data_IF_076942663540
#
_entry.id   IF_076942663540
#
_cell.length_a   1.000
_cell.length_b   1.000
_cell.length_c   1.000
_cell.angle_alpha   90.00
_cell.angle_beta   90.00
_cell.angle_gamma   90.00
#
_symmetry.space_group_name_H-M   'P 1'
#
loop_
_entity.id
_entity.type
_entity.pdbx_description
1 polymer ?
#
# COMPACT_ATOMS: atom_id res chain seq x y z
N UNK A 1 33.12 11.19 -4.97
CA UNK A 1 31.34 10.83 -4.61
C UNK A 1 30.42 11.45 -3.55
N UNK A 2 29.61 12.32 -3.53
CA UNK A 2 28.86 12.11 -2.69
C UNK A 2 28.09 11.21 -2.20
N UNK A 3 27.57 10.70 -0.92
CA UNK A 3 27.03 9.54 -0.52
C UNK A 3 25.60 9.75 -0.59
N UNK A 4 25.24 8.24 -1.18
CA UNK A 4 23.55 8.25 -1.83
C UNK A 4 23.28 8.77 -0.67
N UNK A 5 21.95 9.59 -0.75
CA UNK A 5 21.13 9.59 0.17
C UNK A 5 19.40 8.80 0.45
N UNK A 6 18.76 8.76 -0.96
CA UNK A 6 17.85 7.82 -1.48
C UNK A 6 18.13 6.72 -2.17
N UNK A 7 17.41 5.63 -1.79
CA UNK A 7 17.56 4.57 -2.51
C UNK A 7 15.69 4.37 -3.50
N UNK A 8 15.52 4.37 -4.20
CA UNK A 8 14.57 3.69 -4.58
C UNK A 8 14.22 2.30 -5.32
N UNK A 9 13.28 1.48 -4.56
CA UNK A 9 13.35 0.11 -4.75
C UNK A 9 11.77 -0.11 -5.67
N UNK A 10 11.94 -0.74 -6.65
CA UNK A 10 11.16 -0.87 -7.74
C UNK A 10 10.91 -2.24 -7.74
N UNK A 11 9.83 -3.50 -7.47
CA UNK A 11 9.28 -4.51 -7.66
C UNK A 11 8.69 -4.96 -9.01
N UNK A 12 9.42 -5.64 -9.85
CA UNK A 12 8.80 -5.82 -11.17
C UNK A 12 7.87 -7.28 -11.34
N UNK A 13 7.08 -7.62 -11.75
CA UNK A 13 6.46 -8.95 -12.34
C UNK A 13 5.38 -8.98 -13.40
N UNK A 14 6.23 -8.79 -14.51
CA UNK A 14 5.21 -8.47 -15.93
C UNK A 14 4.59 -7.36 -15.81
N UNK A 15 5.72 -6.67 -15.59
CA UNK A 15 5.46 -4.79 -15.25
C UNK A 15 4.81 -4.23 -16.93
N UNK A 16 4.82 -4.95 -17.86
CA UNK A 16 4.59 -4.15 -19.27
C UNK A 16 5.61 -2.54 -19.75
N UNK A 17 4.40 -1.88 -20.35
CA UNK A 17 4.90 -0.65 -20.63
C UNK A 17 4.94 0.37 -19.54
N UNK A 18 4.14 0.05 -18.27
CA UNK A 18 3.95 0.83 -16.83
C UNK A 18 5.17 1.27 -16.55
N UNK A 19 6.14 0.49 -16.52
CA UNK A 19 7.46 0.87 -15.56
C UNK A 19 8.24 1.62 -16.13
N UNK A 20 8.15 1.90 -17.71
CA UNK A 20 8.91 2.88 -18.61
C UNK A 20 8.79 4.20 -18.14
N UNK A 21 7.30 4.48 -17.95
CA UNK A 21 6.69 5.30 -17.83
C UNK A 21 7.00 5.83 -16.34
N UNK A 22 6.53 5.06 -15.17
CA UNK A 22 7.01 5.07 -14.00
C UNK A 22 8.59 6.03 -14.04
N UNK A 23 9.91 5.06 -14.85
CA UNK A 23 11.05 5.75 -14.65
C UNK A 23 11.65 6.97 -15.20
N UNK A 24 10.50 7.10 -16.21
CA UNK A 24 10.34 9.00 -16.92
C UNK A 24 10.08 9.96 -15.69
N UNK A 25 9.14 9.34 -15.05
CA UNK A 25 8.72 10.28 -14.47
C UNK A 25 9.44 10.53 -12.87
N UNK A 26 9.90 9.43 -12.61
CA UNK A 26 10.74 9.26 -11.48
C UNK A 26 12.10 10.14 -11.98
N UNK A 27 12.29 10.23 -12.81
CA UNK A 27 13.49 10.83 -13.62
C UNK A 27 13.68 12.50 -13.88
N UNK A 28 12.68 12.45 -14.22
CA UNK A 28 11.56 14.11 -14.11
C UNK A 28 11.50 14.48 -12.81
N UNK A 29 11.95 13.67 -11.63
CA UNK A 29 11.37 14.34 -10.36
C UNK A 29 12.76 15.58 -10.01
N UNK A 30 12.15 16.13 -9.11
CA UNK A 30 13.06 17.81 -8.90
C UNK A 30 13.63 17.05 -7.44
N UNK A 31 14.32 16.25 -7.09
CA UNK A 31 14.80 15.80 -5.93
C UNK A 31 16.31 16.04 -6.37
N UNK A 32 16.71 17.14 -5.57
CA UNK A 32 18.20 18.06 -5.08
C UNK A 32 19.32 17.49 -4.34
N UNK A 33 18.86 15.88 -4.08
CA UNK A 33 20.22 14.55 -3.92
C UNK A 33 20.61 13.68 -4.63
N UNK A 34 21.63 12.92 -4.15
CA UNK A 34 22.24 11.89 -4.83
C UNK A 34 21.19 10.85 -4.43
N UNK A 35 20.54 10.18 -5.65
CA UNK A 35 19.70 8.96 -5.62
C UNK A 35 20.57 7.81 -6.49
N UNK A 36 19.74 6.81 -5.86
CA UNK A 36 19.99 5.36 -7.03
C UNK A 36 18.55 4.69 -7.23
N UNK A 37 18.20 3.75 -8.29
CA UNK A 37 17.31 3.07 -8.66
C UNK A 37 17.14 1.68 -8.35
N UNK A 38 16.81 0.93 -7.77
CA UNK A 38 17.14 -0.85 -8.18
C UNK A 38 15.98 -1.33 -7.84
N UNK A 39 16.12 -1.91 -9.69
CA UNK A 39 14.90 -2.80 -9.26
C UNK A 39 15.02 -4.15 -9.85
N UNK A 40 14.26 -4.90 -8.96
CA UNK A 40 14.12 -6.14 -8.45
C UNK A 40 13.04 -6.89 -9.60
N UNK A 41 13.25 -7.84 -10.59
CA UNK A 41 12.67 -8.26 -11.58
C UNK A 41 12.29 -9.85 -10.92
N UNK A 42 11.13 -10.23 -10.67
CA UNK A 42 10.48 -11.34 -9.73
C UNK A 42 10.23 -11.89 -11.03
N UNK A 43 11.10 -12.52 -11.80
CA UNK A 43 11.14 -13.84 -12.60
C UNK A 43 9.94 -13.23 -13.85
N UNK A 44 10.00 -12.16 -14.50
CA UNK A 44 8.70 -11.65 -15.68
C UNK A 44 9.56 -12.60 -16.89
N UNK A 45 8.44 -12.79 -17.68
CA UNK A 45 8.47 -13.42 -18.36
C UNK A 45 7.99 -12.68 -20.05
N UNK A 46 7.74 -11.18 -19.86
CA UNK A 46 7.56 -10.10 -20.61
C UNK A 46 8.28 -9.44 -21.34
N UNK A 47 10.04 -9.98 -20.93
CA UNK A 47 11.09 -8.58 -21.42
C UNK A 47 10.83 -7.82 -20.40
N UNK A 48 10.50 -7.43 -20.07
CA UNK A 48 10.55 -6.63 -18.80
C UNK A 48 11.96 -6.41 -18.31
N UNK A 49 12.89 -7.10 -17.86
CA UNK A 49 14.51 -6.91 -17.38
C UNK A 49 15.43 -5.61 -18.23
N UNK A 50 15.10 -6.73 -19.44
CA UNK A 50 15.69 -6.33 -21.19
C UNK A 50 15.54 -5.32 -21.32
N UNK A 51 13.76 -4.64 -21.67
CA UNK A 51 13.66 -3.47 -21.56
C UNK A 51 14.33 -2.21 -20.65
N UNK A 52 14.27 -2.45 -19.78
CA UNK A 52 14.41 -1.74 -18.84
C UNK A 52 15.88 -1.38 -18.17
N UNK A 53 16.75 -2.51 -18.91
CA UNK A 53 18.18 -1.88 -18.67
C UNK A 53 18.89 -1.56 -19.80
N UNK A 54 17.98 -2.01 -21.37
CA UNK A 54 18.37 -1.28 -22.43
C UNK A 54 17.67 0.50 -22.18
N UNK A 55 16.93 0.51 -21.94
CA UNK A 55 16.64 1.80 -21.58
C UNK A 55 16.77 3.03 -20.64
N UNK A 56 16.89 2.37 -19.67
CA UNK A 56 17.10 3.30 -18.45
C UNK A 56 18.53 2.48 -18.38
N UNK A 57 19.72 2.58 -18.41
CA UNK A 57 21.40 2.38 -18.38
C UNK A 57 21.64 2.84 -16.69
N UNK A 58 21.09 4.18 -16.12
CA UNK A 58 21.07 4.46 -14.77
C UNK A 58 20.08 3.81 -13.97
N UNK A 59 19.63 2.39 -14.43
CA UNK A 59 18.76 1.86 -13.50
C UNK A 59 19.44 0.23 -12.94
N UNK A 60 19.91 -0.12 -11.52
CA UNK A 60 20.30 -1.39 -11.44
C UNK A 60 19.25 -2.38 -11.13
N UNK A 61 19.16 -3.11 -12.51
CA UNK A 61 17.88 -4.28 -12.58
C UNK A 61 19.14 -5.77 -12.10
N UNK A 62 18.04 -6.31 -11.03
CA UNK A 62 18.52 -7.29 -10.87
C UNK A 62 17.20 -8.43 -11.06
N UNK A 63 18.08 -9.44 -11.93
CA UNK A 63 16.63 -10.35 -12.09
C UNK A 63 16.49 -11.89 -11.67
N UNK A 64 15.57 -11.57 -10.91
CA UNK A 64 15.50 -13.06 -9.83
C UNK A 64 15.09 -14.40 -10.77
N UNK A 65 15.28 -15.61 -10.36
CA UNK A 65 14.90 -16.60 -11.12
C UNK A 65 13.47 -16.96 -10.74
N UNK A 66 13.18 -16.99 -9.34
CA UNK A 66 11.42 -17.43 -8.85
C UNK A 66 10.91 -16.06 -8.13
N UNK A 67 10.02 -15.81 -7.94
CA UNK A 67 8.84 -14.39 -7.91
C UNK A 67 8.72 -15.12 -6.26
N UNK A 68 9.49 -13.60 -5.26
CA UNK A 68 9.63 -14.13 -4.02
C UNK A 68 8.88 -12.87 -3.08
N UNK A 69 7.36 -12.41 -4.25
CA UNK A 69 6.75 -11.34 -4.02
C UNK A 69 6.87 -10.53 -3.83
N UNK A 70 5.90 -8.77 -2.87
CA UNK A 70 6.39 -7.70 -2.93
C UNK A 70 7.29 -7.80 -2.04
N UNK A 71 7.22 -8.33 -0.42
CA UNK A 71 8.11 -8.19 0.28
C UNK A 71 9.12 -8.52 0.31
N UNK A 72 9.15 -9.86 -0.30
CA UNK A 72 10.91 -10.20 -0.46
C UNK A 72 11.28 -9.72 -1.98
N UNK A 73 11.16 -9.29 -2.83
CA UNK A 73 11.75 -8.68 -3.92
C UNK A 73 12.35 -7.26 -2.72
N UNK A 74 11.76 -6.40 -2.63
CA UNK A 74 11.77 -5.39 -1.96
C UNK A 74 12.59 -5.65 -0.74
N UNK A 75 12.93 -6.48 0.16
CA UNK A 75 14.30 -7.57 0.98
C UNK A 75 15.48 -7.52 0.23
N UNK A 76 15.30 -8.16 -1.10
CA UNK A 76 16.35 -8.31 -1.74
C UNK A 76 16.64 -6.97 -2.39
N UNK A 77 16.08 -5.95 -2.64
CA UNK A 77 16.16 -4.75 -3.24
C UNK A 77 17.28 -3.98 -2.67
N UNK A 78 16.90 -3.91 -1.16
CA UNK A 78 17.07 -3.49 0.55
C UNK A 78 18.68 -3.86 0.64
N UNK A 79 19.32 -5.28 0.36
CA UNK A 79 20.70 -5.65 0.42
C UNK A 79 21.62 -4.87 -0.60
N UNK A 80 21.11 -4.27 -1.95
CA UNK A 80 21.83 -3.43 -2.67
C UNK A 80 21.62 -1.85 -2.28
N UNK A 81 20.95 -1.48 -1.37
CA UNK A 81 20.47 -0.22 -1.21
C UNK A 81 21.87 0.38 -0.37
N UNK A 82 22.14 1.57 -0.60
CA UNK A 82 22.73 2.39 -0.39
C UNK A 82 22.19 4.06 0.84
N UNK A 83 21.03 4.46 0.39
CA UNK A 83 20.43 5.17 0.98
C UNK A 83 20.34 5.15 2.18
N UNK A 84 20.25 6.73 3.00
CA UNK A 84 20.10 6.69 4.24
C UNK A 84 18.18 6.76 4.16
N UNK A 85 17.75 7.29 3.56
CA UNK A 85 16.07 7.49 3.11
C UNK A 85 15.97 5.86 1.97
N UNK A 86 14.86 5.49 2.24
CA UNK A 86 14.21 3.98 1.21
C UNK A 86 13.10 4.71 0.82
N UNK A 87 12.77 4.42 -0.90
CA UNK A 87 11.13 4.68 -1.67
C UNK A 87 11.23 3.16 -1.80
N UNK A 88 10.26 2.75 -1.72
CA UNK A 88 9.18 1.54 -2.48
C UNK A 88 8.47 2.36 -3.27
N UNK A 89 8.52 2.14 -4.50
CA UNK A 89 7.81 2.44 -5.80
C UNK A 89 7.28 1.55 -6.21
N UNK A 90 5.69 1.19 -6.59
CA UNK A 90 5.47 0.36 -7.48
C UNK A 90 5.67 0.86 -8.74
N UNK A 91 5.87 -0.36 -9.97
CA UNK A 91 5.83 0.32 -11.40
C UNK A 91 5.19 0.95 -12.47
N UNK A 92 3.61 1.05 -11.35
CA UNK A 92 2.57 1.52 -11.98
C UNK A 92 1.97 2.49 -10.86
N UNK A 93 3.24 3.27 -10.24
CA UNK A 93 2.86 4.30 -9.61
C UNK A 93 4.01 6.02 -9.99
N UNK A 94 3.08 6.29 -10.23
CA UNK A 94 3.26 8.01 -11.58
C UNK A 94 3.53 8.99 -10.30
N UNK A 95 4.69 9.46 -10.59
CA UNK A 95 4.74 10.95 -9.72
C UNK A 95 4.69 12.12 -10.96
N UNK A 96 3.81 12.29 -11.00
CA UNK A 96 2.90 13.86 -11.97
C UNK A 96 3.68 14.38 -11.38
N UNK A 97 3.74 15.09 -10.52
CA UNK A 97 4.17 16.32 -9.91
C UNK A 97 5.75 16.18 -9.54
N UNK A 98 6.68 16.85 -10.32
CA UNK A 98 7.84 16.74 -10.30
C UNK A 98 8.48 16.88 -8.57
N UNK A 99 7.83 17.87 -7.86
CA UNK A 99 8.04 17.89 -6.17
C UNK A 99 7.65 16.91 -5.04
N UNK A 100 6.69 15.81 -5.83
CA UNK A 100 5.84 15.01 -4.81
C UNK A 100 6.82 14.00 -3.73
N UNK A 101 7.91 13.99 -4.62
CA UNK A 101 9.19 13.14 -3.96
C UNK A 101 9.83 14.11 -3.14
N UNK A 102 10.52 15.11 -3.82
CA UNK A 102 11.19 16.47 -3.06
C UNK A 102 10.16 16.55 -1.62
N UNK A 103 8.75 16.77 -1.77
CA UNK A 103 7.70 16.65 -0.25
C UNK A 103 8.03 15.54 0.41
N UNK A 104 7.88 14.86 0.59
CA UNK A 104 8.25 13.13 0.89
C UNK A 104 9.41 13.15 1.63
N UNK A 105 10.53 13.44 1.16
CA UNK A 105 11.55 13.67 1.75
C UNK A 105 11.94 14.94 2.58
N UNK A 106 11.21 15.56 2.55
CA UNK A 106 11.58 17.31 3.20
C UNK A 106 10.61 16.83 5.01
N UNK A 107 9.35 16.12 4.74
CA UNK A 107 8.72 16.38 5.74
C UNK A 107 9.55 14.85 6.29
N UNK A 108 10.00 13.82 5.77
CA UNK A 108 11.06 12.81 6.48
C UNK A 108 11.75 13.36 7.30
N UNK A 109 12.73 14.57 6.77
CA UNK A 109 13.52 15.06 7.07
C UNK A 109 13.44 15.91 8.93
N UNK A 110 12.17 16.91 8.53
CA UNK A 110 11.68 17.98 9.88
C UNK A 110 11.14 17.00 10.88
N UNK A 111 11.01 15.62 10.47
CA UNK A 111 10.01 14.81 11.54
C UNK A 111 10.87 13.34 11.81
N UNK A 112 12.10 13.73 12.74
CA UNK A 112 12.88 12.41 13.21
C UNK A 112 12.48 11.45 13.73
N UNK A 113 10.89 11.75 14.55
CA UNK A 113 10.09 10.77 14.97
C UNK A 113 9.71 9.68 14.05
N UNK A 114 8.91 10.24 12.67
CA UNK A 114 8.56 9.40 11.67
C UNK A 114 9.18 8.87 11.28
N UNK A 115 9.15 7.24 11.27
CA UNK A 115 9.99 6.47 10.56
C UNK A 115 9.15 6.14 9.07
N UNK A 116 8.26 5.97 8.74
CA UNK A 116 7.53 6.08 7.26
C UNK A 116 6.43 7.44 7.18
N UNK A 117 6.63 7.77 5.68
CA UNK A 117 6.10 8.75 4.59
C UNK A 117 5.35 8.17 3.30
N UNK A 118 4.29 8.22 3.33
CA UNK A 118 3.49 8.22 1.97
C UNK A 118 2.57 9.18 1.55
N UNK A 119 2.33 9.07 0.27
CA UNK A 119 1.49 10.23 -0.13
C UNK A 119 0.38 9.84 -0.24
N UNK A 120 -1.10 10.49 -0.85
CA UNK A 120 -2.33 10.64 -1.41
C UNK A 120 -2.25 9.59 -2.61
N UNK A 121 -2.25 8.21 -2.51
CA UNK A 121 -2.58 7.69 -4.30
C UNK A 121 -4.30 7.67 -4.75
N UNK A 122 -4.44 8.55 -5.71
CA UNK A 122 -4.86 8.35 -6.70
C UNK A 122 -5.22 7.22 -8.19
N UNK A 123 -6.39 7.39 -8.37
CA UNK A 123 -6.76 6.64 -9.65
C UNK A 123 -6.37 7.79 -10.98
N UNK A 124 -6.46 7.31 -12.09
CA UNK A 124 -5.99 8.06 -13.06
C UNK A 124 -6.64 9.14 -13.35
N UNK A 125 -8.49 8.85 -12.81
CA UNK A 125 -9.40 9.94 -12.79
C UNK A 125 -9.34 10.94 -11.87
N UNK A 126 -8.07 10.95 -11.11
CA UNK A 126 -8.27 11.72 -9.83
C UNK A 126 -8.47 10.99 -8.70
N UNK A 127 -9.25 10.26 -8.83
CA UNK A 127 -10.03 10.04 -7.23
C UNK A 127 -9.35 9.19 -6.55
N UNK A 128 -9.64 9.24 -5.46
CA UNK A 128 -8.87 9.07 -3.91
C UNK A 128 -9.26 7.41 -4.34
N UNK A 129 -7.70 6.75 -4.45
CA UNK A 129 -7.87 5.41 -3.71
C UNK A 129 -8.16 4.83 -2.63
N UNK A 130 -8.74 4.13 -1.81
CA UNK A 130 -9.39 4.09 -0.72
C UNK A 130 -8.60 2.98 -0.40
N UNK A 131 -7.54 2.85 0.35
CA UNK A 131 -6.73 1.09 0.74
C UNK A 131 -5.07 1.88 0.45
N UNK A 132 -5.29 3.31 0.40
CA UNK A 132 -3.73 3.66 0.32
C UNK A 132 -3.18 4.02 1.73
N UNK A 133 -4.01 4.50 2.83
CA UNK A 133 -3.48 4.42 4.04
C UNK A 133 -4.53 3.79 5.43
N UNK A 134 -4.35 3.26 6.46
CA UNK A 134 -5.45 3.01 7.22
C UNK A 134 -4.61 2.93 8.49
N UNK A 135 -5.70 2.11 9.54
CA UNK A 135 -5.83 1.68 10.60
C UNK A 135 -5.30 -0.03 10.85
N UNK A 136 -4.42 -0.06 12.30
CA UNK A 136 -4.19 -1.78 12.50
C UNK A 136 -5.73 -2.03 12.80
N UNK A 137 -5.81 -3.86 11.75
CA UNK A 137 -6.86 -3.99 12.26
C UNK A 137 -6.68 -4.47 14.15
N UNK A 138 -7.92 -4.01 14.31
CA UNK A 138 -8.30 -3.89 16.13
C UNK A 138 -9.81 -4.35 15.79
N UNK A 139 -9.95 -5.18 16.89
CA UNK A 139 -11.87 -5.22 17.23
C UNK A 139 -12.41 -3.99 16.40
N UNK A 140 -11.90 -3.08 17.47
CA UNK A 140 -12.83 -1.36 17.09
C UNK A 140 -12.55 -0.96 15.71
N UNK A 141 -11.58 -1.24 15.60
CA UNK A 141 -11.54 -0.27 13.73
C UNK A 141 -12.17 -1.33 12.68
N UNK A 142 -12.64 -2.76 13.01
CA UNK A 142 -13.06 -3.97 12.35
C UNK A 142 -15.04 -3.13 12.52
N UNK A 143 -14.84 -3.03 13.93
CA UNK A 143 -16.72 -2.39 14.00
C UNK A 143 -17.15 -1.33 13.35
N UNK A 144 -16.00 -0.18 13.17
CA UNK A 144 -16.11 0.94 12.85
C UNK A 144 -16.22 0.53 11.12
N UNK A 145 -15.45 0.04 10.60
CA UNK A 145 -15.12 -0.24 9.18
C UNK A 145 -16.60 -1.02 8.61
N UNK A 146 -17.19 -2.19 9.45
CA UNK A 146 -18.39 -2.62 9.33
C UNK A 146 -19.50 -2.48 9.17
N UNK A 147 -19.56 -0.98 10.23
CA UNK A 147 -20.48 -0.22 10.25
C UNK A 147 -20.80 1.06 9.36
N UNK A 148 -19.50 1.43 8.69
CA UNK A 148 -19.22 2.43 7.67
C UNK A 148 -19.11 3.84 8.45
N UNK A 149 -18.71 3.47 9.35
CA UNK A 149 -18.57 4.73 10.29
C UNK A 149 -17.74 5.76 10.08
N UNK A 150 -16.33 5.50 9.34
CA UNK A 150 -14.95 5.82 9.04
C UNK A 150 -15.27 6.75 7.92
N UNK A 151 -16.42 6.99 7.06
CA UNK A 151 -16.51 7.56 5.75
C UNK A 151 -17.56 8.84 6.74
N UNK A 152 -18.20 8.44 7.67
CA UNK A 152 -19.61 9.54 8.01
C UNK A 152 -19.37 10.23 9.35
N UNK A 153 -18.17 10.03 10.25
CA UNK A 153 -18.15 10.02 11.78
C UNK A 153 -16.53 10.39 11.69
N UNK A 154 -15.60 10.04 10.85
CA UNK A 154 -13.96 10.43 10.50
C UNK A 154 -13.85 9.69 11.38
N UNK A 155 -14.20 8.63 12.25
CA UNK A 155 -13.64 7.47 13.30
C UNK A 155 -12.47 6.48 12.03
N UNK A 156 -11.68 5.71 13.23
CA UNK A 156 -10.12 5.17 12.97
C UNK A 156 -10.99 3.49 12.31
N UNK A 157 -11.79 3.54 11.43
CA UNK A 157 -11.75 2.10 10.90
C UNK A 157 -10.50 1.42 10.27
N UNK A 158 -10.64 0.33 8.98
CA UNK A 158 -9.37 -0.31 8.79
C UNK A 158 -8.59 0.55 7.80
N UNK A 159 -9.29 1.39 6.98
CA UNK A 159 -8.92 2.34 5.87
C UNK A 159 -8.86 4.01 6.07
N UNK A 160 -8.38 4.55 5.39
CA UNK A 160 -8.69 6.29 5.74
C UNK A 160 -9.70 6.50 5.14
N UNK A 161 -10.39 7.07 4.94
CA UNK A 161 -11.62 7.29 4.50
C UNK A 161 -11.49 8.78 3.78
N UNK A 162 -12.08 8.90 2.27
CA UNK A 162 -11.54 10.07 1.44
C UNK A 162 -12.12 11.30 1.59
N UNK A 163 -12.86 11.54 2.44
CA UNK A 163 -12.84 12.51 3.11
C UNK A 163 -11.72 13.38 4.30
N UNK A 164 -10.86 12.31 4.99
CA UNK A 164 -9.83 12.57 5.84
C UNK A 164 -8.90 13.06 4.52
N UNK A 165 -8.59 12.35 3.61
CA UNK A 165 -7.42 12.48 2.49
C UNK A 165 -7.44 13.02 2.07
N UNK A 166 -8.36 14.61 1.99
CA UNK A 166 -8.29 15.23 1.15
C UNK A 166 -8.06 16.77 2.31
N UNK A 167 -7.44 16.87 2.88
CA UNK A 167 -7.00 17.71 4.52
C UNK A 167 -5.49 17.89 3.54
N UNK A 168 -5.29 19.09 3.52
CA UNK A 168 -3.84 19.66 3.53
C UNK A 168 -2.71 19.44 4.78
N UNK A 169 -2.88 18.86 5.79
CA UNK A 169 -1.64 18.50 6.90
C UNK A 169 -1.89 17.25 6.92
N UNK A 170 -0.60 16.88 7.30
CA UNK A 170 0.33 15.40 7.58
C UNK A 170 -0.91 14.75 8.31
N UNK A 171 -1.54 13.56 9.05
CA UNK A 171 -2.39 12.69 9.38
C UNK A 171 -1.46 11.51 9.85
N UNK A 172 -1.53 11.42 11.09
CA UNK A 172 -1.19 10.06 11.86
C UNK A 172 -1.75 8.87 11.18
N UNK A 173 -1.40 7.33 10.88
CA UNK A 173 -2.33 6.50 10.30
C UNK A 173 -0.88 5.46 10.97
N UNK A 174 -1.90 4.43 10.88
CA UNK A 174 -1.02 2.95 11.73
C UNK A 174 -0.26 2.37 10.59
N UNK A 175 -0.30 2.98 8.95
CA UNK A 175 0.37 1.86 8.31
C UNK A 175 0.05 2.42 6.87
N UNK A 176 0.52 2.64 5.52
CA UNK A 176 0.55 3.57 4.02
C UNK A 176 1.12 2.03 3.05
N UNK A 177 -0.03 2.10 2.23
CA UNK A 177 0.02 1.04 1.15
C UNK A 177 1.46 1.38 0.53
N UNK A 178 2.29 0.35 0.24
CA UNK A 178 3.69 0.25 -0.39
C UNK A 178 3.86 0.47 -1.95
N UNK A 179 2.72 0.89 -2.50
CA UNK A 179 2.95 1.32 -4.07
C UNK A 179 3.42 2.64 -4.07
N UNK A 180 3.56 3.44 -3.00
CA UNK A 180 4.64 4.46 -2.69
C UNK A 180 5.30 5.21 -1.20
N UNK A 181 5.81 4.40 -0.17
CA UNK A 181 6.14 4.50 0.56
C UNK A 181 7.49 4.87 0.83
N UNK A 182 8.22 5.68 1.45
CA UNK A 182 9.41 6.15 1.87
C UNK A 182 9.82 5.97 3.39
N UNK A 183 10.33 5.51 3.90
CA UNK A 183 11.20 4.83 4.89
C UNK A 183 12.07 5.63 5.19
N UNK A 184 12.85 5.60 6.76
CA UNK A 184 14.16 5.68 6.85
C UNK A 184 15.24 4.58 7.06
N UNK A 185 16.05 4.09 6.73
CA UNK A 185 16.33 2.95 6.74
C UNK A 185 16.94 2.69 8.31
N UNK A 186 17.16 3.58 9.22
CA UNK A 186 16.68 3.35 10.49
C UNK A 186 15.71 2.78 11.22
N UNK A 187 14.62 3.15 11.18
CA UNK A 187 13.52 2.45 10.99
C UNK A 187 13.42 1.50 10.27
N UNK A 188 13.66 0.91 9.39
CA UNK A 188 13.39 -0.85 8.72
C UNK A 188 14.61 -1.48 9.51
N UNK A 189 15.98 -0.77 9.92
CA UNK A 189 16.68 -1.87 10.94
C UNK A 189 15.64 -1.96 12.31
N UNK A 190 15.35 -0.79 13.14
CA UNK A 190 14.97 -1.24 14.25
C UNK A 190 13.37 -2.07 13.89
N UNK A 191 12.57 -2.37 12.96
CA UNK A 191 11.59 -3.25 12.83
C UNK A 191 12.09 -4.66 12.50
N UNK A 192 13.54 -4.59 12.09
CA UNK A 192 13.82 -6.29 11.68
C UNK A 192 13.79 -6.31 10.43
N UNK A 193 13.93 -5.19 9.06
CA UNK A 193 14.18 -5.40 8.06
C UNK A 193 12.46 -5.30 7.77
N UNK A 194 12.30 -5.41 6.11
CA UNK A 194 11.27 -5.26 4.99
C UNK A 194 10.56 -7.00 5.01
N UNK A 195 11.10 -8.00 5.58
CA UNK A 195 10.79 -9.19 5.16
C UNK A 195 9.11 -9.39 5.97
N UNK A 196 8.32 -10.44 5.03
CA UNK A 196 6.83 -10.08 5.49
C UNK A 196 6.43 -11.44 5.99
N UNK A 197 5.68 -12.19 6.29
CA UNK A 197 5.20 -13.68 5.93
C UNK A 197 4.36 -13.31 4.84
N UNK A 198 3.95 -12.46 4.38
CA UNK A 198 2.82 -12.12 3.53
C UNK A 198 3.77 -12.12 1.92
N UNK A 199 3.46 -12.87 0.71
CA UNK A 199 3.57 -13.03 -0.24
C UNK A 199 3.09 -11.96 -0.66
N UNK A 200 2.15 -11.41 -0.83
CA UNK A 200 1.45 -10.13 -1.46
C UNK A 200 0.15 -9.99 -0.73
N UNK A 201 -0.24 -8.30 -0.33
CA UNK A 201 -1.19 -7.96 0.57
C UNK A 201 -1.14 -8.03 2.16
N UNK A 202 -1.05 -6.88 2.89
CA UNK A 202 -0.76 -7.22 4.29
C UNK A 202 0.92 -6.72 4.78
N UNK A 203 1.66 -6.89 3.84
CA UNK A 203 3.21 -6.48 4.37
C UNK A 203 3.09 -4.84 4.48
N UNK A 204 2.32 -4.42 4.37
CA UNK A 204 2.80 -2.80 4.51
C UNK A 204 2.22 -2.55 6.28
N UNK A 205 0.79 -3.43 6.12
CA UNK A 205 0.81 -3.44 7.48
C UNK A 205 0.96 -3.83 8.27
N UNK A 206 1.83 -4.97 8.23
CA UNK A 206 2.96 -5.44 9.08
C UNK A 206 3.97 -4.26 8.85
N UNK A 207 4.36 -4.37 8.59
CA UNK A 207 5.71 -3.11 8.35
C UNK A 207 4.83 -1.80 9.50
N UNK A 208 4.17 -1.48 8.89
CA UNK A 208 3.48 0.00 10.00
C UNK A 208 3.31 -0.52 11.01
N UNK A 209 2.38 -1.76 11.70
CA UNK A 209 2.44 -1.84 12.93
C UNK A 209 3.73 -2.38 13.72
N UNK A 210 4.69 -2.38 12.70
CA UNK A 210 6.16 -3.00 13.58
C UNK A 210 7.11 -1.91 13.48
N UNK A 211 6.96 -0.47 12.98
CA UNK A 211 6.75 0.94 13.07
C UNK A 211 6.65 1.53 14.55
N UNK A 212 5.36 1.55 14.17
CA UNK A 212 4.61 1.69 15.80
C UNK A 212 5.33 1.21 17.09
N UNK A 213 5.22 -0.49 17.14
CA UNK A 213 5.88 -0.77 17.85
C UNK A 213 7.58 -0.22 18.32
N UNK A 214 7.98 0.16 17.45
CA UNK A 214 9.05 0.65 17.92
C UNK A 214 8.90 2.23 18.34
N UNK A 215 7.95 2.74 18.85
CA UNK A 215 7.74 3.88 19.02
C UNK A 215 7.73 5.07 17.36
N UNK A 216 7.60 4.72 16.62
CA UNK A 216 8.10 5.55 15.65
C UNK A 216 7.00 5.83 14.59
N UNK A 217 6.58 6.91 14.08
CA UNK A 217 5.19 7.40 13.95
C UNK A 217 5.59 7.14 12.51
N UNK A 218 4.16 6.71 11.73
CA UNK A 218 3.75 6.72 10.27
C UNK A 218 2.70 7.81 9.68
N UNK A 219 4.07 8.70 8.89
CA UNK A 219 3.05 9.99 8.34
C UNK A 219 2.35 9.90 6.85
N UNK A 220 0.90 10.47 7.02
CA UNK A 220 0.20 10.05 5.56
C UNK A 220 0.21 12.03 5.22
N UNK A 221 0.66 11.63 3.78
CA UNK A 221 0.38 13.34 3.28
C UNK A 221 -0.54 13.58 2.06
N UNK A 222 -1.33 13.98 2.61
CA UNK A 222 -2.92 14.11 1.58
C UNK A 222 -2.50 15.55 0.58
N UNK A 223 -1.94 16.45 0.51
CA UNK A 223 -1.24 17.15 -0.18
C UNK A 223 -0.17 17.00 -1.33
N UNK A 224 -0.10 15.76 -0.83
CA UNK A 224 0.96 15.12 -2.06
C UNK A 224 0.05 14.02 -2.54
N UNK A 225 -0.30 14.35 -4.20
CA UNK A 225 -0.73 12.63 -4.59
C UNK A 225 -0.05 12.31 -5.72
N UNK A 226 0.12 11.00 -5.89
CA UNK A 226 0.72 9.90 -6.90
C UNK A 226 -0.63 9.24 -7.37
N UNK A 227 0.03 9.06 -8.89
CA UNK A 227 -1.37 8.05 -9.46
C UNK A 227 -0.96 6.71 -9.13
N UNK A 228 -1.67 6.19 -8.83
CA UNK A 228 -1.25 4.25 -9.25
C UNK A 228 -2.62 3.84 -10.20
N UNK A 229 -2.03 2.91 -10.93
CA UNK A 229 -3.11 1.94 -12.11
C UNK A 229 -3.36 1.19 -11.13
N UNK A 230 -2.97 0.29 -10.19
CA UNK A 230 -3.09 -0.77 -9.19
C UNK A 230 -3.64 -2.42 -9.82
N UNK A 231 -2.11 -2.19 -11.22
CA UNK A 231 -2.52 -3.40 -11.90
C UNK A 231 -3.38 -3.34 -13.25
N UNK A 232 -3.48 -2.29 -13.94
CA UNK A 232 -3.15 -2.03 -14.93
C UNK A 232 -4.66 -2.68 -15.92
N UNK A 233 -4.71 -4.04 -15.41
CA UNK A 233 -5.97 -4.86 -16.02
C UNK A 233 -7.33 -4.47 -15.39
N UNK A 234 -8.47 -3.78 -16.16
CA UNK A 234 -10.02 -3.69 -15.31
C UNK A 234 -10.47 -4.54 -14.85
N UNK A 235 -9.38 -5.63 -13.98
CA UNK A 235 -10.58 -6.44 -13.37
C UNK A 235 -10.75 -6.22 -11.70
N UNK A 236 -11.92 -6.89 -11.61
CA UNK A 236 -12.65 -6.59 -10.50
C UNK A 236 -11.85 -6.93 -9.45
N UNK A 237 -11.27 -5.99 -8.24
CA UNK A 237 -10.97 -5.38 -7.38
C UNK A 237 -10.91 -6.85 -6.31
N UNK A 238 -9.62 -7.79 -6.65
CA UNK A 238 -8.92 -8.88 -5.49
C UNK A 238 -9.68 -8.65 -4.60
N UNK A 239 -10.71 -10.09 -4.09
CA UNK A 239 -10.56 -10.04 -2.16
C UNK A 239 -9.20 -10.52 -1.61
N UNK A 240 -8.43 -11.13 -2.32
CA UNK A 240 -6.67 -11.15 -1.39
C UNK A 240 -6.55 -10.40 -0.59
N UNK A 241 -7.01 -8.85 -0.51
CA UNK A 241 -6.62 -8.24 0.78
C UNK A 241 -7.10 -8.59 2.06
N UNK A 242 -7.94 -9.25 1.80
CA UNK A 242 -8.75 -9.49 3.60
C UNK A 242 -7.80 -10.49 4.13
N UNK A 243 -7.20 -11.38 3.32
CA UNK A 243 -6.28 -12.36 3.55
C UNK A 243 -5.07 -11.98 4.22
N UNK A 244 -4.64 -10.93 3.69
CA UNK A 244 -3.48 -10.11 4.61
C UNK A 244 -4.09 -9.20 5.72
N UNK A 245 -5.46 -8.58 5.75
CA UNK A 245 -5.85 -8.54 7.43
C UNK A 245 -6.00 -9.39 7.89
N UNK A 246 -6.56 -10.53 7.60
CA UNK A 246 -6.79 -11.00 8.63
C UNK A 246 -5.46 -12.04 8.98
N UNK A 247 -5.04 -12.03 8.30
CA UNK A 247 -3.63 -13.00 8.95
C UNK A 247 -3.05 -12.05 10.05
N UNK A 248 -2.64 -10.46 9.66
CA UNK A 248 -2.16 -9.54 10.37
C UNK A 248 -3.46 -9.40 12.07
N UNK A 249 -4.19 -9.40 11.59
CA UNK A 249 -5.50 -9.80 13.01
C UNK A 249 -4.83 -10.95 13.84
N UNK A 250 -5.11 -11.81 13.26
CA UNK A 250 -4.42 -13.26 13.65
C UNK A 250 -3.18 -12.74 14.44
N UNK A 251 -2.43 -12.48 13.90
CA UNK A 251 -0.89 -12.50 14.38
C UNK A 251 -0.90 -11.08 15.78
N UNK A 252 -1.71 -9.83 15.52
CA UNK A 252 -1.65 -9.14 16.34
C UNK A 252 -2.73 -9.39 17.72
N UNK A 253 -3.14 -10.11 17.51
CA UNK A 253 -4.71 -10.14 18.78
C UNK A 253 -4.40 -11.59 19.25
N UNK A 254 -3.26 -12.31 18.92
CA UNK A 254 -3.15 -13.64 19.56
C UNK A 254 -2.94 -13.84 20.96
N UNK A 255 -3.76 -14.66 21.93
CA UNK A 255 -4.15 -15.19 22.85
C UNK A 255 -5.09 -13.79 23.44
N UNK A 256 -5.27 -13.05 22.79
CA UNK A 256 -6.38 -11.79 23.72
C UNK A 256 -8.19 -12.67 23.38
N UNK A 257 -8.74 -12.17 24.30
CA UNK A 257 -10.43 -12.39 24.11
C UNK A 257 -11.09 -12.76 22.99
N UNK A 258 -10.31 -11.25 21.97
CA UNK A 258 -11.11 -11.38 20.50
C UNK A 258 -10.38 -12.05 19.42
N UNK A 259 -9.62 -12.43 19.65
CA UNK A 259 -8.45 -13.30 18.77
C UNK A 259 -8.99 -14.19 17.92
N UNK A 260 -10.20 -14.92 17.74
CA UNK A 260 -10.81 -15.26 17.26
C UNK A 260 -11.13 -14.69 15.67
N UNK A 261 -10.45 -15.42 14.56
CA UNK A 261 -11.14 -15.46 13.39
C UNK A 261 -12.33 -15.25 13.02
N UNK A 262 -13.83 -15.39 13.59
CA UNK A 262 -14.91 -15.20 13.54
C UNK A 262 -15.67 -13.85 13.79
N UNK A 263 -14.44 -13.39 15.01
CA UNK A 263 -14.82 -11.68 15.40
C UNK A 263 -13.88 -10.95 14.00
N UNK A 264 -13.05 -11.10 13.32
CA UNK A 264 -12.39 -10.35 12.15
C UNK A 264 -13.73 -10.54 11.04
N UNK A 265 -14.16 -11.93 10.64
CA UNK A 265 -14.92 -12.12 9.50
C UNK A 265 -16.39 -11.67 9.90
N UNK A 266 -16.72 -12.06 10.77
CA UNK A 266 -18.52 -12.06 11.07
C UNK A 266 -18.78 -10.70 10.85
N UNK A 267 -18.19 -9.50 11.78
CA UNK A 267 -18.48 -8.21 11.57
C UNK A 267 -18.49 -7.37 9.86
N UNK A 268 -17.40 -8.08 9.17
CA UNK A 268 -17.41 -7.20 8.03
C UNK A 268 -18.16 -8.16 7.13
N UNK A 269 -18.52 -9.31 6.85
CA UNK A 269 -19.67 -9.79 6.43
C UNK A 269 -20.66 -8.90 6.34
N UNK A 270 -21.16 -9.12 8.14
CA UNK A 270 -22.42 -8.46 7.70
C UNK A 270 -22.55 -6.77 7.02
N UNK A 271 -21.28 -6.10 7.55
CA UNK A 271 -21.26 -4.77 7.36
C UNK A 271 -21.31 -4.97 5.10
N UNK A 272 -20.51 -5.52 4.94
CA UNK A 272 -20.85 -5.80 3.50
C UNK A 272 -21.61 -6.37 2.29
N UNK A 273 -22.76 -6.97 3.59
CA UNK A 273 -23.75 -7.97 2.67
C UNK A 273 -24.40 -6.10 3.10
N UNK A 274 -24.90 -5.84 4.04
CA UNK A 274 -25.85 -4.87 4.20
C UNK A 274 -25.31 -3.91 3.46
N UNK A 275 -23.97 -3.21 3.00
CA UNK A 275 -23.68 -2.26 1.86
C UNK A 275 -24.06 -2.77 0.49
N UNK A 276 -23.77 -3.92 0.33
CA UNK A 276 -24.81 -4.92 -0.76
C UNK A 276 -26.11 -4.78 -1.48
N UNK A 277 -26.39 -4.47 0.08
CA UNK A 277 -28.22 -4.54 -0.13
C UNK A 277 -28.61 -3.07 -0.62
N UNK A 278 -27.78 -2.28 0.29
CA UNK A 278 -28.22 -0.96 0.29
C UNK A 278 -27.51 -0.04 -1.07
N UNK A 279 -26.44 -0.38 -1.64
CA UNK A 279 -25.94 0.10 -3.22
C UNK A 279 -26.48 -0.93 -4.00
N UNK A 280 -27.11 -1.87 -4.05
CA UNK A 280 -28.18 -2.50 -4.98
C UNK A 280 -29.36 -2.06 -5.24
N UNK A 281 -29.69 -1.80 -3.80
CA UNK A 281 -31.47 -1.05 -3.65
C UNK A 281 -31.19 0.73 -4.35
N UNK A 282 -29.85 1.39 -3.90
CA UNK A 282 -29.82 2.62 -4.45
C UNK A 282 -29.59 2.55 -6.41
N UNK A 283 -28.61 1.88 -6.74
CA UNK A 283 -28.37 1.08 -8.16
C UNK A 283 -29.73 1.48 -8.87
N UNK A 284 -30.90 0.39 -8.30
CA UNK A 284 -32.26 0.27 -8.73
C UNK A 284 -32.96 1.55 -9.16
N UNK A 285 -33.03 2.42 -8.12
CA UNK A 285 -33.90 3.85 -7.70
C UNK A 285 -33.17 4.60 -8.38
N UNK A 286 -32.08 5.26 -8.36
CA UNK A 286 -31.14 6.21 -8.98
C UNK A 286 -30.64 5.83 -10.79
N UNK A 287 -30.73 4.15 -11.36
CA UNK A 287 -30.12 4.05 -12.30
C UNK A 287 -28.48 4.46 -12.72
N UNK A 288 -27.95 3.79 -11.51
CA UNK A 288 -26.61 4.29 -11.41
C UNK A 288 -25.69 3.20 -11.78
N UNK A 289 -24.72 2.74 -12.55
CA UNK A 289 -24.11 1.56 -12.98
C UNK A 289 -22.92 1.53 -11.95
N UNK A 290 -21.93 2.38 -11.38
CA UNK A 290 -21.18 2.78 -10.75
C UNK A 290 -21.64 1.81 -8.93
N UNK A 291 -23.03 2.21 -8.64
CA UNK A 291 -23.59 1.97 -7.15
C UNK A 291 -23.86 0.03 -7.89
N UNK A 292 -24.07 -0.48 -8.87
CA UNK A 292 -24.45 -1.85 -9.11
C UNK A 292 -23.33 -2.65 -8.79
N UNK A 293 -21.94 -1.96 -9.62
CA UNK A 293 -20.84 -2.66 -8.92
C UNK A 293 -19.99 -2.96 -7.90
N UNK A 294 -20.51 -1.69 -7.02
CA UNK A 294 -20.11 -1.39 -5.58
C UNK A 294 -20.83 -2.57 -4.72
N UNK A 295 -22.32 -3.08 -5.16
CA UNK A 295 -22.96 -4.06 -4.50
C UNK A 295 -22.51 -5.45 -5.24
N UNK A 296 -22.00 -5.58 -6.04
CA UNK A 296 -21.20 -6.66 -6.10
C UNK A 296 -19.52 -6.98 -5.59
N UNK A 297 -18.86 -5.75 -5.34
CA UNK A 297 -17.38 -5.99 -4.71
C UNK A 297 -18.13 -6.57 -3.70
N UNK A 298 -19.23 -5.82 -2.52
CA UNK A 298 -19.57 -6.19 -1.78
C UNK A 298 -19.72 -7.38 -1.37
N UNK A 299 -20.69 -8.23 -2.31
CA UNK A 299 -21.20 -9.48 -2.21
C UNK A 299 -20.18 -10.28 -1.95
N UNK A 300 -18.99 -9.95 -3.08
CA UNK A 300 -18.01 -10.97 -3.69
C UNK A 300 -16.50 -10.78 -2.43
N UNK A 301 -16.73 -9.63 -1.70
CA UNK A 301 -16.16 -9.53 -0.69
C UNK A 301 -16.78 -10.38 0.68
N UNK A 302 -18.25 -10.57 0.95
CA UNK A 302 -18.56 -11.02 1.85
C UNK A 302 -18.73 -12.48 1.58
N UNK A 303 -18.66 -12.81 0.25
CA UNK A 303 -18.53 -14.36 0.03
C UNK A 303 -17.04 -14.72 0.42
N UNK A 304 -16.46 -13.97 -0.07
CA UNK A 304 -14.67 -14.82 0.15
C UNK A 304 -14.51 -14.58 1.59
N UNK A 305 -15.04 -13.92 2.70
CA UNK A 305 -15.01 -13.58 3.73
C UNK A 305 -15.40 -15.06 4.82
N UNK A 306 -16.33 -15.88 3.84
CA UNK A 306 -16.88 -17.21 4.37
C UNK A 306 -16.19 -18.16 4.21
N UNK A 307 -15.19 -18.32 2.95
CA UNK A 307 -14.08 -19.78 2.54
C UNK A 307 -12.87 -18.94 3.36
N UNK A 308 -12.82 -18.13 4.05
CA UNK A 308 -11.70 -17.78 4.65
C UNK A 308 -11.01 -18.75 6.34
N UNK A 309 -10.40 -19.62 5.51
CA UNK A 309 -9.72 -20.45 6.86
C UNK A 309 -8.66 -20.05 7.29
N UNK A 310 -8.88 -18.97 8.46
CA UNK A 310 -7.57 -19.18 9.10
C UNK A 310 -6.64 -20.32 10.07
N UNK A 311 -5.88 -20.38 9.18
CA UNK A 311 -5.51 -21.75 9.87
C UNK A 311 -4.75 -21.40 11.09
N UNK A 312 -4.95 -21.89 12.43
CA UNK A 312 -4.41 -22.06 13.10
C UNK A 312 -2.57 -22.37 13.09
N UNK A 313 -1.79 -21.29 13.44
CA UNK A 313 -0.35 -22.11 13.60
C UNK A 313 -0.44 -22.73 14.47
#
# INVERSE_FOLDING_TARGET
>A
MSAVSLSVLIVTYNAGRDIETCLDLLAASRVRRPYEVILVDNASTDGTPERVARAFPWVRVIAEPTNHGFAGGNARALEHARGTAILLLNPDAFLHDPDALAGLLDHLDAHPDVGAVGPRLTFPDGTHQVGDAGYEPRPLSILVHAAGLSGRLGLRGLYLASRQARGARALDVDWICGACLLLRRSAIAAIGGLESPMFLYGEDVDWGCRLRDAGLRVAYRPDIAVTHLQGGSGSARSARWLDGLAAIYSLRNAGRLLSSPAFFSGPLRLGFTLRAVAYGVAARLRRQPDLARKAEDMRRFSGHLRSLRLRPR
#
